data_IF_183617831580
#
_entry.id   IF_183617831580
#
_cell.length_a   1.000
_cell.length_b   1.000
_cell.length_c   1.000
_cell.angle_alpha   90.00
_cell.angle_beta   90.00
_cell.angle_gamma   90.00
#
_symmetry.space_group_name_H-M   'P 1'
#
loop_
_entity.id
_entity.type
_entity.pdbx_description
1 polymer ?
#
# COMPACT_ATOMS: atom_id res chain seq x y z
N UNK A 1 -7.09 -37.45 7.31
CA UNK A 1 -7.52 -36.39 6.96
C UNK A 1 -6.80 -35.19 7.97
N UNK A 2 -6.15 -34.84 6.84
CA UNK A 2 -6.00 -33.02 7.74
C UNK A 2 -3.97 -32.85 6.50
N UNK A 3 -3.87 -33.70 5.64
CA UNK A 3 -2.50 -33.06 5.51
C UNK A 3 -2.68 -32.32 3.98
N UNK A 4 -4.06 -31.76 3.72
CA UNK A 4 -4.67 -31.25 2.76
C UNK A 4 -4.34 -29.31 3.23
N UNK A 5 -4.74 -29.40 4.21
CA UNK A 5 -4.93 -28.27 4.70
C UNK A 5 -3.64 -27.32 5.16
N UNK A 6 -2.79 -27.76 5.64
CA UNK A 6 -1.72 -27.78 5.77
C UNK A 6 -0.89 -27.12 5.04
N UNK A 7 -0.09 -27.92 3.77
CA UNK A 7 -0.12 -27.77 2.94
C UNK A 7 -0.40 -26.67 2.32
N UNK A 8 -1.77 -25.79 1.61
CA UNK A 8 -2.19 -25.22 1.54
C UNK A 8 -1.56 -23.65 2.05
N UNK A 9 -1.69 -23.67 3.52
CA UNK A 9 -1.44 -22.55 4.21
C UNK A 9 -0.22 -22.21 4.38
N UNK A 10 1.11 -23.52 4.38
CA UNK A 10 2.29 -23.16 3.81
C UNK A 10 2.62 -22.34 2.45
N UNK A 11 2.13 -22.73 1.51
CA UNK A 11 2.33 -22.42 -0.04
C UNK A 11 1.51 -20.91 0.41
N UNK A 12 0.73 -20.73 0.78
CA UNK A 12 -0.53 -19.52 0.45
C UNK A 12 0.19 -18.29 1.66
N UNK A 13 2.15 -18.38 2.51
CA UNK A 13 2.23 -18.01 3.26
C UNK A 13 3.26 -17.57 3.02
N UNK A 14 3.83 -17.99 1.30
CA UNK A 14 5.57 -17.72 0.44
C UNK A 14 5.43 -16.32 -0.11
N UNK A 15 6.57 -15.80 -0.39
CA UNK A 15 6.52 -14.75 -1.19
C UNK A 15 6.42 -15.34 -2.95
N UNK A 16 5.53 -15.22 -3.53
CA UNK A 16 5.33 -15.79 -4.73
C UNK A 16 6.38 -15.58 -5.71
N UNK A 17 6.83 -16.55 -6.75
CA UNK A 17 8.19 -16.60 -6.87
C UNK A 17 8.23 -15.21 -8.26
N UNK A 18 7.44 -14.57 -8.64
CA UNK A 18 7.54 -13.30 -9.53
C UNK A 18 8.38 -12.29 -8.60
N UNK A 19 7.84 -12.36 -7.28
CA UNK A 19 8.28 -11.15 -6.36
C UNK A 19 9.85 -11.30 -6.36
N UNK A 20 10.29 -12.63 -6.19
CA UNK A 20 12.16 -12.79 -5.97
C UNK A 20 13.15 -12.07 -6.62
N UNK A 21 12.54 -11.71 -7.81
CA UNK A 21 13.51 -10.69 -9.05
C UNK A 21 13.64 -9.43 -8.03
N UNK A 22 12.98 -9.29 -7.26
CA UNK A 22 12.78 -7.35 -7.01
C UNK A 22 13.12 -7.23 -5.58
N UNK A 23 12.98 -8.65 -4.78
CA UNK A 23 13.48 -8.56 -3.39
C UNK A 23 14.79 -7.60 -2.75
N UNK A 24 15.41 -7.66 -3.35
CA UNK A 24 16.88 -7.01 -3.12
C UNK A 24 16.44 -5.57 -3.25
N UNK A 25 15.96 -4.79 -4.48
CA UNK A 25 15.77 -4.03 -5.19
C UNK A 25 14.87 -3.01 -4.21
N UNK A 26 14.02 -3.76 -3.82
CA UNK A 26 12.83 -3.10 -2.48
C UNK A 26 12.99 -2.75 -1.25
N UNK A 27 14.13 -3.80 -0.46
CA UNK A 27 14.43 -3.62 0.41
C UNK A 27 15.61 -2.63 0.29
N UNK A 28 16.53 -1.89 -0.54
CA UNK A 28 17.56 -1.47 -0.93
C UNK A 28 16.84 0.23 -1.02
N UNK A 29 16.00 0.24 -1.71
CA UNK A 29 14.82 1.74 -2.01
C UNK A 29 14.32 1.53 -0.90
N UNK A 30 13.48 0.88 -0.46
CA UNK A 30 12.56 1.63 0.84
C UNK A 30 13.66 2.19 2.14
N UNK A 31 14.75 1.23 2.17
CA UNK A 31 15.75 1.63 3.12
C UNK A 31 16.47 2.96 3.07
N UNK A 32 16.61 3.37 2.01
CA UNK A 32 17.10 4.48 1.25
C UNK A 32 15.91 5.89 1.44
N UNK A 33 14.86 5.57 1.15
CA UNK A 33 13.76 6.45 1.46
C UNK A 33 13.23 6.98 3.11
N UNK A 34 13.22 5.70 3.55
CA UNK A 34 12.39 5.57 4.88
C UNK A 34 13.15 5.55 5.96
N UNK A 35 14.26 4.59 6.00
CA UNK A 35 15.73 4.29 6.74
C UNK A 35 15.85 2.35 6.83
N UNK A 36 16.36 2.03 8.05
CA UNK A 36 16.64 0.86 8.45
C UNK A 36 15.65 0.20 8.55
N UNK A 37 14.31 0.73 9.45
CA UNK A 37 13.16 0.13 9.85
C UNK A 37 11.80 0.54 8.70
N UNK A 38 12.30 0.27 7.76
CA UNK A 38 11.42 0.86 6.83
C UNK A 38 10.28 -0.35 6.19
N UNK A 39 8.84 -0.23 6.11
CA UNK A 39 7.92 -1.84 6.18
C UNK A 39 8.47 -2.16 4.95
N UNK A 40 8.91 -2.82 4.94
CA UNK A 40 9.37 -3.60 3.71
C UNK A 40 8.05 -4.71 3.47
N UNK A 41 7.97 -5.25 4.29
CA UNK A 41 6.47 -6.44 3.88
C UNK A 41 5.52 -5.14 4.02
N UNK A 42 5.18 -4.27 4.27
CA UNK A 42 4.05 -3.87 3.51
C UNK A 42 4.05 -3.22 2.23
N UNK A 43 5.25 -3.05 1.93
CA UNK A 43 5.37 -2.42 0.33
C UNK A 43 5.25 -3.73 -0.64
N UNK A 44 5.94 -4.87 -0.03
CA UNK A 44 6.13 -5.73 -0.83
C UNK A 44 4.64 -6.43 -0.80
N UNK A 45 4.07 -5.97 0.19
CA UNK A 45 2.28 -6.82 0.02
C UNK A 45 1.66 -5.58 -0.64
N UNK A 46 1.79 -4.47 -0.63
CA UNK A 46 0.99 -2.99 -1.50
C UNK A 46 1.57 -3.71 -3.07
N UNK A 47 2.61 -4.04 -3.41
CA UNK A 47 2.84 -4.86 -4.86
C UNK A 47 2.22 -5.71 -5.02
N UNK A 48 2.45 -6.98 -4.47
CA UNK A 48 1.20 -7.67 -4.51
C UNK A 48 -0.31 -7.74 -4.71
N UNK A 49 -0.64 -6.77 -4.07
CA UNK A 49 -1.61 -6.07 -4.17
C UNK A 49 -2.64 -5.47 -5.48
N UNK A 50 -1.43 -4.65 -5.08
CA UNK A 50 -1.59 -3.87 -6.85
C UNK A 50 -1.38 -4.55 -8.60
N UNK A 51 -0.07 -5.40 -8.38
CA UNK A 51 0.00 -6.04 -9.92
C UNK A 51 0.24 -7.52 -9.74
N UNK A 52 0.11 -8.04 -8.48
CA UNK A 52 1.23 -9.27 -8.48
C UNK A 52 2.55 -9.31 -8.99
N UNK A 53 3.02 -8.50 -8.79
CA UNK A 53 4.61 -7.99 -9.32
C UNK A 53 4.07 -8.00 -10.75
N UNK A 54 3.46 -7.68 -11.33
CA UNK A 54 3.27 -7.62 -12.97
C UNK A 54 3.47 -6.39 -13.58
N UNK A 55 4.84 -5.85 -14.27
CA UNK A 55 5.45 -4.88 -14.68
C UNK A 55 4.64 -3.66 -15.77
N UNK A 56 3.84 -5.06 -16.50
CA UNK A 56 2.96 -4.58 -17.70
C UNK A 56 1.60 -4.55 -17.60
N UNK A 57 1.14 -4.35 -16.25
CA UNK A 57 -0.45 -4.64 -16.55
C UNK A 57 -0.78 -3.14 -16.45
N UNK A 58 -2.45 -2.95 -16.97
CA UNK A 58 -2.59 -1.58 -16.94
C UNK A 58 -4.17 -2.09 -16.54
N UNK A 59 -5.02 -1.25 -15.85
CA UNK A 59 -6.41 -1.74 -14.95
C UNK A 59 -7.43 -0.98 -16.30
N UNK A 60 -8.13 -1.16 -16.17
CA UNK A 60 -9.77 -0.90 -16.70
C UNK A 60 -9.44 0.30 -16.75
N UNK A 61 -9.55 1.04 -15.41
CA UNK A 61 -9.39 2.70 -15.21
C UNK A 61 -8.38 3.66 -15.81
N UNK A 62 -7.04 2.55 -16.52
CA UNK A 62 -5.85 3.24 -16.50
C UNK A 62 -4.81 3.23 -16.02
N UNK A 63 -4.73 2.87 -14.63
CA UNK A 63 -3.94 2.29 -13.29
C UNK A 63 -2.93 1.61 -14.29
N UNK A 64 -0.80 2.36 -14.00
CA UNK A 64 -0.22 1.39 -14.85
C UNK A 64 0.71 0.97 -14.20
N UNK A 65 1.22 0.28 -14.69
CA UNK A 65 2.54 -0.53 -13.81
C UNK A 65 2.54 -1.80 -12.90
N UNK A 66 3.64 -1.95 -12.22
CA UNK A 66 3.55 -2.56 -11.01
C UNK A 66 3.26 -1.80 -9.88
N UNK A 67 2.83 -0.89 -9.90
CA UNK A 67 2.46 -0.14 -8.59
C UNK A 67 1.40 0.91 -8.95
N UNK A 68 0.72 0.46 -9.75
CA UNK A 68 -0.37 1.13 -10.53
C UNK A 68 -0.76 2.30 -10.22
N UNK A 69 -0.07 3.40 -10.91
CA UNK A 69 -0.02 4.94 -10.86
C UNK A 69 -1.18 5.30 -11.81
N UNK A 70 -1.79 6.21 -11.67
CA UNK A 70 -2.51 6.73 -12.13
C UNK A 70 -1.91 7.83 -13.17
N UNK A 71 -1.97 8.13 -14.37
CA UNK A 71 -0.85 9.11 -15.51
C UNK A 71 -0.82 10.45 -14.48
N UNK A 72 -2.07 11.26 -14.16
CA UNK A 72 -1.56 12.43 -13.65
C UNK A 72 -0.79 12.03 -12.12
N UNK A 73 -1.35 11.24 -11.09
CA UNK A 73 -0.05 10.74 -10.41
C UNK A 73 1.45 10.49 -10.20
N UNK A 74 1.37 9.76 -11.25
CA UNK A 74 3.05 9.59 -11.66
C UNK A 74 3.34 10.55 -12.30
N UNK A 75 2.46 11.55 -13.04
CA UNK A 75 3.53 13.23 -13.51
C UNK A 75 3.89 14.17 -12.55
N UNK A 76 2.58 14.11 -11.20
CA UNK A 76 2.76 15.11 -9.92
C UNK A 76 3.97 14.77 -9.13
N UNK A 77 4.31 13.16 -9.21
CA UNK A 77 4.98 12.52 -8.31
C UNK A 77 6.70 12.89 -8.69
N UNK A 78 6.77 12.71 -9.93
CA UNK A 78 8.14 12.70 -11.41
C UNK A 78 8.62 14.00 -11.31
N UNK A 79 7.69 15.33 -10.86
CA UNK A 79 7.73 16.46 -10.48
C UNK A 79 8.17 17.39 -9.19
N UNK A 80 7.75 16.34 -8.14
CA UNK A 80 8.00 16.28 -6.70
C UNK A 80 9.46 15.96 -6.41
N UNK A 81 9.87 14.55 -6.97
CA UNK A 81 10.88 13.80 -6.58
C UNK A 81 12.01 13.49 -7.85
N UNK A 82 13.02 14.26 -7.57
CA UNK A 82 14.18 14.31 -8.82
C UNK A 82 14.81 12.61 -9.57
N UNK A 83 14.34 12.21 -8.39
CA UNK A 83 14.81 10.43 -8.76
C UNK A 83 13.47 9.70 -9.39
N UNK A 84 12.55 10.40 -9.71
CA UNK A 84 11.20 9.70 -10.83
C UNK A 84 11.03 10.94 -11.87
N UNK A 85 11.92 11.64 -12.15
CA UNK A 85 11.50 12.45 -13.04
C UNK A 85 11.18 11.84 -14.68
N UNK A 86 11.86 10.38 -14.88
CA UNK A 86 11.82 10.25 -16.16
C UNK A 86 10.50 9.74 -16.41
N UNK A 87 9.74 9.58 -15.04
CA UNK A 87 8.49 8.86 -15.63
C UNK A 87 7.72 7.83 -16.01
N UNK A 88 8.19 6.78 -16.21
CA UNK A 88 8.60 5.33 -16.71
C UNK A 88 7.20 4.46 -15.19
N UNK A 89 6.04 4.17 -15.45
CA UNK A 89 5.41 3.44 -14.67
C UNK A 89 5.11 2.01 -15.15
N UNK A 90 5.72 2.13 -16.17
CA UNK A 90 5.76 0.27 -16.68
C UNK A 90 7.24 -0.24 -16.30
N UNK A 91 7.97 0.50 -15.56
CA UNK A 91 9.51 0.38 -15.36
C UNK A 91 9.53 -0.14 -13.84
N UNK A 92 9.76 -1.32 -13.96
CA UNK A 92 9.84 -2.02 -12.49
C UNK A 92 10.39 -0.99 -11.61
N UNK A 93 11.76 -0.26 -11.62
CA UNK A 93 12.55 0.29 -10.63
C UNK A 93 12.14 1.29 -10.85
N UNK A 94 11.48 2.30 -11.35
CA UNK A 94 10.80 3.66 -11.49
C UNK A 94 9.90 2.92 -10.73
N UNK A 95 8.52 1.96 -10.92
CA UNK A 95 7.12 2.01 -10.13
C UNK A 95 7.83 1.62 -8.52
N UNK A 96 8.85 0.43 -8.50
CA UNK A 96 9.12 0.21 -6.59
C UNK A 96 9.42 1.75 -6.43
N UNK A 97 10.70 2.78 -6.81
CA UNK A 97 11.17 3.94 -5.91
C UNK A 97 9.28 4.95 -6.05
N UNK A 98 8.49 4.79 -6.74
CA UNK A 98 7.49 5.95 -6.76
C UNK A 98 6.60 5.21 -5.57
N UNK A 99 6.28 3.98 -5.42
CA UNK A 99 5.46 3.58 -4.65
C UNK A 99 6.00 3.89 -2.86
N UNK A 100 7.17 3.27 -2.71
CA UNK A 100 7.91 3.91 -1.82
C UNK A 100 7.94 4.76 -1.20
N UNK A 101 8.35 6.07 -2.44
CA UNK A 101 8.45 7.53 -1.93
C UNK A 101 6.97 8.11 -1.90
N UNK A 102 6.11 7.69 -2.64
CA UNK A 102 5.08 8.11 -2.38
C UNK A 102 4.25 7.67 -1.40
N UNK A 103 4.14 6.33 -0.66
CA UNK A 103 3.56 6.19 0.52
C UNK A 103 4.23 6.93 1.94
N UNK A 104 5.87 7.51 1.19
CA UNK A 104 6.18 8.01 2.36
C UNK A 104 5.72 9.91 2.44
N UNK A 105 5.81 10.17 1.14
CA UNK A 105 4.86 11.38 1.26
C UNK A 105 3.20 11.54 2.02
N UNK A 106 2.61 10.66 1.56
CA UNK A 106 1.16 10.54 2.33
C UNK A 106 1.34 10.30 3.48
N UNK A 107 1.95 9.34 4.02
CA UNK A 107 2.89 9.29 5.56
C UNK A 107 2.96 10.39 6.44
N UNK A 108 4.13 10.93 6.04
CA UNK A 108 4.35 12.35 6.51
C UNK A 108 3.22 13.45 6.73
N UNK A 109 2.13 13.35 5.66
CA UNK A 109 1.08 14.25 5.95
C UNK A 109 -0.37 13.42 6.90
N UNK A 110 -0.12 12.57 7.44
CA UNK A 110 -1.00 11.63 8.06
C UNK A 110 -0.53 11.72 9.72
N UNK A 111 -1.67 12.09 10.41
CA UNK A 111 -1.45 11.82 12.02
C UNK A 111 -2.11 10.77 12.57
N UNK A 112 -1.75 9.36 13.09
CA UNK A 112 -2.64 8.29 13.42
C UNK A 112 -1.87 8.10 15.10
N UNK A 113 -2.81 7.19 15.89
CA UNK A 113 -2.83 6.56 16.84
C UNK A 113 -0.98 6.29 16.73
N UNK A 114 -0.75 4.93 15.69
CA UNK A 114 0.32 4.13 15.96
C UNK A 114 0.94 4.07 14.69
N UNK A 115 1.87 3.55 14.18
CA UNK A 115 2.29 3.06 13.35
C UNK A 115 1.46 2.05 12.02
N UNK A 116 0.96 0.77 12.88
CA UNK A 116 -0.31 0.61 11.74
C UNK A 116 -1.50 1.20 11.58
N UNK A 117 -2.09 1.79 12.31
CA UNK A 117 -2.98 2.66 11.59
C UNK A 117 -2.52 3.76 11.09
N UNK A 118 -1.39 4.64 10.76
CA UNK A 118 -0.73 5.29 10.39
C UNK A 118 -0.72 4.66 8.83
N UNK A 119 -0.27 3.54 8.60
CA UNK A 119 -0.14 2.94 7.50
C UNK A 119 -1.19 2.54 6.80
N UNK A 120 -2.39 2.14 7.51
CA UNK A 120 -3.56 1.81 7.13
C UNK A 120 -4.18 3.19 5.89
N UNK A 121 -4.53 4.31 6.97
CA UNK A 121 -4.69 5.77 6.70
C UNK A 121 -3.88 5.81 5.44
N UNK A 122 -2.49 5.90 5.28
CA UNK A 122 -1.17 6.38 4.14
C UNK A 122 -1.96 4.91 3.06
N UNK A 123 -2.60 3.46 3.20
CA UNK A 123 -2.85 2.88 1.97
C UNK A 123 -3.97 3.29 1.66
N UNK A 124 -4.85 3.94 2.22
CA UNK A 124 -6.31 4.40 2.31
C UNK A 124 -5.97 5.59 0.82
N UNK A 125 -5.55 6.60 1.44
CA UNK A 125 -4.75 7.50 0.85
C UNK A 125 -4.12 7.12 -0.82
N UNK A 126 -3.14 5.75 -0.83
CA UNK A 126 -2.52 5.65 -1.93
C UNK A 126 -3.56 5.69 -2.97
N UNK A 127 -4.57 4.42 -2.76
CA UNK A 127 -5.94 4.05 -3.06
C UNK A 127 -6.85 4.99 -3.38
N UNK A 128 -7.40 6.13 -2.85
CA UNK A 128 -8.15 7.17 -3.09
C UNK A 128 -8.23 8.19 -2.89
N UNK A 129 -6.91 8.99 -2.53
CA UNK A 129 -6.45 10.43 -2.42
C UNK A 129 -6.44 10.47 -0.99
N UNK A 130 -5.51 11.55 -0.57
CA UNK A 130 -5.20 12.18 1.12
C UNK A 130 -6.61 13.07 1.29
N UNK A 131 -7.16 13.67 -0.07
CA UNK A 131 -8.51 14.55 0.06
C UNK A 131 -9.96 13.68 1.03
N UNK A 132 -9.91 12.65 0.32
CA UNK A 132 -10.88 11.13 0.84
C UNK A 132 -10.69 11.11 2.44
N UNK A 133 -9.53 10.81 2.55
CA UNK A 133 -8.91 10.24 4.13
C UNK A 133 -9.39 11.25 4.91
N UNK A 134 -8.99 12.84 4.81
CA UNK A 134 -9.10 14.16 5.85
C UNK A 134 -11.22 13.88 5.60
N UNK A 135 -11.80 13.94 4.41
CA UNK A 135 -13.23 14.29 4.87
C UNK A 135 -13.35 12.86 5.93
N UNK A 136 -13.26 11.54 5.49
CA UNK A 136 -13.43 10.50 6.58
C UNK A 136 -12.99 10.59 7.64
N UNK A 137 -12.13 11.19 8.01
CA UNK A 137 -11.51 11.11 9.45
C UNK A 137 -12.01 12.37 10.05
N UNK A 138 -12.66 13.62 9.38
CA UNK A 138 -13.70 14.50 10.00
C UNK A 138 -15.33 14.03 10.19
N UNK A 139 -15.45 13.23 9.06
CA UNK A 139 -16.95 12.26 9.27
C UNK A 139 -16.97 11.54 10.62
N UNK A 140 -15.81 10.43 10.70
CA UNK A 140 -15.40 9.48 12.08
C UNK A 140 -15.96 10.53 13.36
N UNK A 141 -14.74 11.94 13.28
CA UNK A 141 -14.85 12.61 14.15
C UNK A 141 -16.02 13.13 14.84
N UNK A 142 -16.75 13.42 13.92
CA UNK A 142 -18.50 13.83 13.97
C UNK A 142 -19.53 13.02 14.52
N UNK A 143 -19.16 11.72 14.28
CA UNK A 143 -20.04 10.77 14.97
C UNK A 143 -19.43 9.75 16.02
N UNK A 144 -18.51 10.33 16.67
CA UNK A 144 -17.90 10.33 17.96
C UNK A 144 -16.66 8.87 18.09
N UNK A 145 -15.93 8.51 16.56
CA UNK A 145 -15.11 7.47 16.36
C UNK A 145 -14.01 8.44 16.35
N UNK A 146 -13.18 7.21 16.94
CA UNK A 146 -11.52 7.73 16.91
C UNK A 146 -10.94 8.11 15.76
N UNK A 147 -10.89 9.80 15.04
CA UNK A 147 -10.05 9.53 14.05
C UNK A 147 -8.56 9.47 13.63
N UNK A 148 -7.74 9.44 15.13
CA UNK A 148 -6.42 8.72 14.93
C UNK A 148 -6.37 7.02 14.11
N UNK A 149 -7.39 6.13 14.76
CA UNK A 149 -7.58 5.14 14.23
C UNK A 149 -8.65 4.45 12.99
N UNK A 150 -7.66 3.72 12.59
CA UNK A 150 -8.33 3.40 10.80
C UNK A 150 -9.11 2.18 11.62
N UNK A 151 -8.54 1.01 11.80
CA UNK A 151 -9.39 -0.05 12.30
C UNK A 151 -10.32 -0.04 13.11
N UNK A 152 -11.48 -0.18 12.65
CA UNK A 152 -12.84 -0.23 14.07
C UNK A 152 -13.49 1.11 13.79
N UNK A 153 -12.46 2.05 13.64
CA UNK A 153 -12.98 3.65 13.70
C UNK A 153 -13.37 4.51 12.42
N UNK A 154 -12.24 4.65 11.51
CA UNK A 154 -12.45 5.51 10.19
C UNK A 154 -12.79 4.97 9.30
N UNK A 155 -12.20 3.64 8.94
CA UNK A 155 -12.64 2.39 8.15
C UNK A 155 -14.31 2.37 8.02
N UNK A 156 -15.34 2.98 9.06
CA UNK A 156 -16.50 2.28 8.83
C UNK A 156 -17.34 3.63 8.64
N UNK A 157 -16.64 4.75 7.63
CA UNK A 157 -17.76 5.53 7.77
C UNK A 157 -17.25 6.21 6.05
N UNK A 158 -18.34 6.40 5.41
CA UNK A 158 -18.04 7.12 4.07
C UNK A 158 -18.62 8.64 3.83
N UNK A 159 -17.46 8.76 3.54
CA UNK A 159 -17.64 10.51 3.21
C UNK A 159 -18.47 10.78 1.72
N UNK A 160 -18.95 9.95 0.97
CA UNK A 160 -19.69 10.43 -0.32
C UNK A 160 -19.10 9.31 -1.72
N UNK A 161 -18.05 8.38 -1.08
CA UNK A 161 -17.41 7.59 -2.15
C UNK A 161 -18.77 6.78 -2.94
N UNK A 162 -18.68 6.24 -4.23
CA UNK A 162 -20.05 5.10 -4.27
C UNK A 162 -19.68 3.82 -3.93
N UNK A 163 -20.61 3.23 -3.58
CA UNK A 163 -20.68 2.16 -2.81
C UNK A 163 -19.50 1.02 -3.36
N UNK A 164 -19.14 1.00 -4.78
CA UNK A 164 -18.07 0.28 -4.77
C UNK A 164 -17.08 0.76 -4.63
N UNK A 165 -16.52 2.27 -4.64
CA UNK A 165 -14.95 2.59 -4.35
C UNK A 165 -15.18 2.63 -3.12
N UNK A 166 -15.78 3.05 -2.40
CA UNK A 166 -16.11 2.48 -0.91
C UNK A 166 -15.28 1.29 -0.34
N UNK A 167 -16.04 0.14 -0.87
CA UNK A 167 -15.55 -0.94 -0.62
C UNK A 167 -13.98 -1.51 -0.89
N UNK A 168 -13.87 -1.27 -2.19
CA UNK A 168 -12.53 -1.61 -2.59
C UNK A 168 -11.39 -0.59 -1.67
N UNK A 169 -11.85 0.63 -1.48
CA UNK A 169 -10.81 1.12 -0.51
C UNK A 169 -10.66 0.87 1.15
N UNK A 170 -12.41 0.21 1.16
CA UNK A 170 -11.47 -0.66 2.68
C UNK A 170 -11.32 -1.77 2.48
N UNK A 171 -11.21 -2.29 1.50
CA UNK A 171 -10.55 -3.63 1.57
C UNK A 171 -9.04 -3.38 1.24
N UNK A 172 -8.55 -2.52 0.32
CA UNK A 172 -7.28 -2.23 0.20
C UNK A 172 -6.16 -1.86 1.31
N UNK A 173 -6.36 -1.53 2.58
CA UNK A 173 -5.38 -1.52 3.29
C UNK A 173 -5.25 -2.99 4.52
N UNK A 174 -6.55 -3.54 4.53
CA UNK A 174 -6.97 -4.53 5.30
C UNK A 174 -5.78 -6.21 4.84
N UNK A 175 -6.34 -6.14 3.25
CA UNK A 175 -5.62 -7.19 2.57
C UNK A 175 -3.89 -7.07 2.29
N UNK A 176 -3.91 -5.53 2.39
CA UNK A 176 -2.15 -5.46 2.26
C UNK A 176 -1.19 -5.41 3.84
N UNK A 177 -2.28 -5.15 4.78
CA UNK A 177 -1.34 -5.07 6.10
C UNK A 177 -1.25 -6.68 6.66
N UNK A 178 -2.72 -7.36 7.00
CA UNK A 178 -2.94 -8.53 7.51
C UNK A 178 -2.60 -9.68 6.74
N UNK A 179 -3.14 -9.75 5.24
CA UNK A 179 -2.84 -11.15 4.78
C UNK A 179 -2.01 -10.92 3.58
N UNK A 180 -1.55 -9.85 2.78
CA UNK A 180 -0.33 -10.13 2.11
C UNK A 180 1.11 -9.54 3.11
N UNK A 181 1.13 -8.96 3.78
CA UNK A 181 2.99 -8.54 4.41
C UNK A 181 2.91 -10.09 4.95
N UNK A 182 1.77 -10.76 5.99
CA UNK A 182 2.56 -11.64 6.17
C UNK A 182 3.40 -12.87 5.59
N UNK A 183 3.21 -12.57 4.09
CA UNK A 183 3.98 -13.48 2.86
C UNK A 183 5.45 -12.87 3.06
N UNK A 184 5.49 -11.69 3.45
CA UNK A 184 7.19 -10.94 3.31
C UNK A 184 7.98 -10.52 4.39
N UNK A 185 7.23 -10.79 5.49
CA UNK A 185 7.74 -10.65 7.14
C UNK A 185 9.30 -11.36 7.16
N UNK A 186 9.90 -11.91 6.41
CA UNK A 186 11.65 -11.96 6.24
C UNK A 186 12.04 -10.89 5.24
N UNK A 187 11.42 -10.24 4.63
CA UNK A 187 11.81 -8.92 3.79
C UNK A 187 12.23 -7.97 4.74
N UNK A 188 11.13 -8.09 5.73
CA UNK A 188 11.48 -6.79 6.45
C UNK A 188 10.43 -6.48 7.17
N UNK A 189 10.01 -5.14 8.16
CA UNK A 189 9.25 -5.20 8.75
C UNK A 189 7.63 -4.76 8.53
N UNK A 190 6.77 -5.58 9.15
CA UNK A 190 5.24 -4.82 9.04
C UNK A 190 4.72 -4.31 9.87
N UNK A 191 3.91 -3.13 9.44
CA UNK A 191 3.38 -2.07 10.86
C UNK A 191 2.12 -2.99 11.35
N UNK A 192 1.80 -4.06 11.65
CA UNK A 192 0.44 -4.21 12.25
C UNK A 192 0.59 -5.69 12.41
N UNK A 193 1.75 -6.48 11.91
CA UNK A 193 2.32 -7.99 12.41
C UNK A 193 3.67 -7.89 13.29
N UNK A 194 3.43 -8.29 14.40
CA UNK A 194 4.66 -8.27 15.96
C UNK A 194 4.84 -9.70 15.73
#
# INVERSE_FOLDING_TARGET
MSTSVFRGDYHASEPPRASLAWRNELIRTAREVWGLNAPVADFAGQLHQESAWQPMVRSPVGAQGMAQFMPATATWISQLYPQLRENKPYNPTWAIRALVQYDQHLWKNISAKNDCQRMAFTLSAYNGGQGWVNRDKKLAASKGLDATSWFGHVEQVNAGRSATNWRENRRYPKMILYQHAARYLLWGQASCLH
#
